data_IF_420397607634
#
_entry.id   IF_420397607634
#
_cell.length_a   1.000
_cell.length_b   1.000
_cell.length_c   1.000
_cell.angle_alpha   90.00
_cell.angle_beta   90.00
_cell.angle_gamma   90.00
#
_symmetry.space_group_name_H-M   'P 1'
#
loop_
_entity.id
_entity.type
_entity.pdbx_description
1 polymer ?
#
# COMPACT_ATOMS: atom_id res chain seq x y z
N UNK A 1 -17.62 2.17 17.43
CA UNK A 1 -16.64 2.79 18.41
C UNK A 1 -16.52 4.46 17.94
N UNK A 2 -16.27 5.25 19.16
CA UNK A 2 -16.63 6.60 18.78
C UNK A 2 -15.03 6.62 18.27
N UNK A 3 -14.20 7.00 17.45
CA UNK A 3 -12.83 7.11 17.11
C UNK A 3 -12.02 7.77 18.20
N UNK A 4 -12.63 8.92 18.94
CA UNK A 4 -12.09 9.00 20.50
C UNK A 4 -11.81 7.90 21.43
N UNK A 5 -12.10 6.69 21.27
CA UNK A 5 -12.07 5.76 22.56
C UNK A 5 -11.59 4.32 21.69
N UNK A 6 -10.80 4.74 20.47
CA UNK A 6 -9.38 4.23 20.01
C UNK A 6 -8.57 4.54 20.30
N UNK A 7 -8.71 5.90 20.11
CA UNK A 7 -7.14 6.46 20.62
C UNK A 7 -6.65 6.75 21.90
N UNK A 8 -7.74 6.69 23.00
CA UNK A 8 -7.72 6.45 24.44
C UNK A 8 -6.93 4.80 24.52
N UNK A 9 -7.57 3.76 23.78
CA UNK A 9 -7.28 2.59 23.73
C UNK A 9 -6.19 2.28 23.72
N UNK A 10 -5.31 2.79 22.54
CA UNK A 10 -3.96 2.57 21.96
C UNK A 10 -2.78 3.67 22.68
N UNK A 11 -3.45 4.44 23.69
CA UNK A 11 -2.38 5.44 24.52
C UNK A 11 -2.39 4.50 25.85
N UNK A 12 -3.43 3.99 26.38
CA UNK A 12 -3.73 3.07 27.08
C UNK A 12 -2.21 1.89 27.29
N UNK A 13 -2.33 1.01 25.53
CA UNK A 13 -1.74 0.16 25.76
C UNK A 13 -0.30 0.13 25.44
N UNK A 14 0.15 1.47 24.87
CA UNK A 14 1.21 2.26 24.96
C UNK A 14 1.62 2.38 26.59
N UNK A 15 1.19 3.06 26.89
CA UNK A 15 1.57 2.94 28.82
C UNK A 15 1.87 2.00 29.32
N UNK A 16 1.08 1.13 29.04
CA UNK A 16 1.53 -0.29 29.73
C UNK A 16 2.64 -0.70 29.23
N UNK A 17 3.18 -0.69 27.93
CA UNK A 17 3.97 -1.66 27.21
C UNK A 17 5.33 -0.28 28.23
N UNK A 18 5.13 0.60 27.97
CA UNK A 18 6.43 1.45 29.06
C UNK A 18 6.49 1.06 29.91
N UNK A 19 5.52 0.96 30.63
CA UNK A 19 5.70 0.76 32.07
C UNK A 19 6.16 -0.49 32.59
N UNK A 20 5.67 -1.70 31.77
CA UNK A 20 6.35 -3.00 32.01
C UNK A 20 7.61 -3.13 31.85
N UNK A 21 8.01 -2.50 30.69
CA UNK A 21 9.59 -2.08 30.44
C UNK A 21 10.60 -1.93 31.26
N UNK A 22 10.16 -0.50 32.06
CA UNK A 22 10.50 0.33 33.22
C UNK A 22 10.64 -0.59 34.68
N UNK A 23 9.76 -1.18 34.24
CA UNK A 23 9.85 -2.52 35.76
C UNK A 23 10.92 -3.68 35.67
N UNK A 24 11.75 -4.07 34.03
CA UNK A 24 12.57 -4.69 33.87
C UNK A 24 13.70 -4.13 33.66
N UNK A 25 13.95 -3.15 34.24
CA UNK A 25 15.23 -2.15 34.05
C UNK A 25 16.05 -2.01 32.61
N UNK A 26 14.95 -1.79 31.63
CA UNK A 26 14.77 -1.62 30.29
C UNK A 26 14.17 -0.34 29.92
N UNK A 27 14.78 0.68 30.71
CA UNK A 27 13.78 1.80 30.24
C UNK A 27 13.89 2.07 28.19
N UNK A 28 12.59 2.48 27.81
CA UNK A 28 12.46 3.16 26.46
C UNK A 28 13.50 4.37 26.26
N UNK A 29 14.06 4.28 25.22
CA UNK A 29 15.16 5.41 25.02
C UNK A 29 14.81 6.39 23.87
N UNK A 30 14.37 7.81 24.03
CA UNK A 30 13.86 8.56 23.17
C UNK A 30 13.70 8.15 21.66
N UNK A 31 15.08 7.45 21.25
CA UNK A 31 14.62 6.84 19.67
C UNK A 31 13.87 5.73 19.32
N UNK A 32 13.57 5.07 20.70
CA UNK A 32 12.85 3.63 20.52
C UNK A 32 10.79 3.85 20.94
N UNK A 33 11.15 5.44 21.07
CA UNK A 33 9.49 5.85 21.19
C UNK A 33 8.34 5.68 20.18
N UNK A 34 8.84 6.29 18.47
CA UNK A 34 8.62 6.07 17.49
C UNK A 34 7.93 4.64 17.11
N UNK A 35 9.27 3.59 17.24
CA UNK A 35 8.97 2.28 16.95
C UNK A 35 7.81 1.89 17.91
N UNK A 36 7.73 1.38 19.35
CA UNK A 36 7.01 1.59 20.13
C UNK A 36 5.40 1.68 19.41
N UNK A 37 5.09 2.99 19.66
CA UNK A 37 3.43 3.39 19.00
C UNK A 37 3.77 2.68 17.58
N UNK A 38 4.56 2.53 16.56
CA UNK A 38 4.41 1.81 15.79
C UNK A 38 3.89 0.44 15.79
N UNK A 39 4.66 -0.06 16.76
CA UNK A 39 4.38 -1.61 16.84
C UNK A 39 2.65 -1.88 17.55
N UNK A 40 2.90 -0.86 18.38
CA UNK A 40 1.35 -1.00 19.27
C UNK A 40 -0.04 -0.50 18.48
N UNK A 41 0.21 0.19 17.35
CA UNK A 41 -0.50 0.17 16.33
C UNK A 41 -1.04 -0.68 15.54
N UNK A 42 0.05 -1.81 15.22
CA UNK A 42 -0.03 -2.62 13.82
C UNK A 42 0.03 -4.28 15.06
N UNK A 43 0.07 -3.68 16.25
CA UNK A 43 -0.53 -4.82 16.83
C UNK A 43 -2.25 -4.78 17.56
N UNK A 44 -2.46 -3.35 17.52
CA UNK A 44 -4.33 -3.47 17.68
C UNK A 44 -4.97 -3.12 16.54
N UNK A 45 -4.40 -2.63 15.57
CA UNK A 45 -5.40 -3.33 13.96
C UNK A 45 -5.47 -4.38 13.67
N UNK A 46 -6.62 -5.32 13.51
CA UNK A 46 -6.91 -6.37 13.65
C UNK A 46 -7.05 -6.40 11.88
N UNK A 47 -6.68 -5.47 10.86
CA UNK A 47 -6.40 -5.49 9.44
C UNK A 47 -5.53 -6.36 9.13
N UNK A 48 -6.27 -8.14 8.96
CA UNK A 48 -5.37 -8.81 8.19
C UNK A 48 -5.13 -8.75 6.85
N UNK A 49 -4.23 -8.25 6.35
CA UNK A 49 -3.99 -7.86 4.90
C UNK A 49 -3.74 -9.69 4.16
N UNK A 50 -4.95 -10.45 3.65
CA UNK A 50 -4.94 -11.57 2.81
C UNK A 50 -4.33 -10.81 1.67
N UNK A 51 -3.42 -11.33 1.16
CA UNK A 51 -3.21 -11.70 -0.11
C UNK A 51 -3.87 -12.51 -1.12
N UNK A 52 -5.07 -12.25 -1.68
CA UNK A 52 -5.81 -13.44 -2.90
C UNK A 52 -4.68 -13.19 -4.22
N UNK A 53 -4.63 -14.45 -4.96
CA UNK A 53 -4.07 -14.47 -6.07
C UNK A 53 -4.93 -14.06 -7.32
N UNK A 54 -4.49 -13.00 -8.09
CA UNK A 54 -5.79 -13.00 -9.05
C UNK A 54 -5.37 -13.82 -10.19
N UNK A 55 -5.92 -14.27 -10.80
CA UNK A 55 -5.88 -15.43 -11.85
C UNK A 55 -6.32 -14.29 -12.81
N UNK A 56 -5.73 -13.90 -14.14
CA UNK A 56 -6.02 -12.90 -15.29
C UNK A 56 -5.58 -13.81 -16.12
N UNK A 57 -6.80 -13.97 -17.29
CA UNK A 57 -6.61 -14.50 -18.41
C UNK A 57 -5.82 -13.93 -19.16
N UNK A 58 -4.67 -14.09 -20.03
CA UNK A 58 -3.97 -13.71 -20.96
C UNK A 58 -4.56 -14.10 -22.53
N UNK A 59 -4.35 -13.11 -23.20
CA UNK A 59 -4.96 -13.70 -24.64
C UNK A 59 -3.84 -13.35 -25.78
N UNK A 60 -3.28 -13.74 -26.41
CA UNK A 60 -2.22 -13.92 -27.31
C UNK A 60 -2.52 -14.02 -28.58
N UNK A 61 -2.24 -12.94 -29.48
CA UNK A 61 -2.67 -12.65 -31.04
C UNK A 61 -1.21 -13.28 -31.61
N UNK A 62 -0.89 -14.12 -32.59
CA UNK A 62 0.14 -13.90 -33.49
C UNK A 62 0.05 -12.83 -34.45
N UNK A 63 0.93 -12.42 -34.53
CA UNK A 63 1.06 -11.49 -36.10
C UNK A 63 2.05 -12.03 -36.56
N UNK A 64 2.64 -10.91 -37.57
CA UNK A 64 3.44 -11.92 -39.25
C UNK A 64 5.07 -12.34 -38.66
N UNK A 65 5.31 -11.04 -37.88
CA UNK A 65 6.85 -11.49 -37.05
C UNK A 65 6.76 -10.74 -35.27
N UNK A 66 5.53 -11.12 -34.88
CA UNK A 66 5.77 -10.92 -33.54
C UNK A 66 4.52 -11.32 -32.88
N UNK A 67 4.14 -11.28 -31.47
CA UNK A 67 3.33 -11.52 -30.82
C UNK A 67 2.82 -10.68 -30.04
N UNK A 68 1.38 -10.20 -29.88
CA UNK A 68 0.88 -8.92 -28.86
C UNK A 68 -0.06 -9.94 -27.63
N UNK A 69 0.32 -9.62 -26.86
CA UNK A 69 -0.78 -10.06 -25.08
C UNK A 69 -1.09 -9.11 -24.76
N UNK A 70 -2.45 -9.26 -24.23
CA UNK A 70 -3.31 -8.22 -23.82
C UNK A 70 -4.45 -8.72 -22.75
N UNK A 71 -4.69 -8.81 -21.44
CA UNK A 71 -5.73 -8.80 -20.42
C UNK A 71 -7.10 -7.96 -20.16
N UNK A 72 -8.73 -8.69 -20.42
CA UNK A 72 -9.36 -7.77 -20.43
C UNK A 72 -9.57 -6.99 -18.68
N UNK A 73 -9.15 -6.99 -18.23
CA UNK A 73 -8.72 -7.00 -16.54
C UNK A 73 -7.55 -5.39 -16.41
N UNK A 74 -6.98 -5.44 -17.88
CA UNK A 74 -5.79 -4.50 -18.11
C UNK A 74 -6.02 -3.52 -19.74
N UNK A 75 -7.02 -3.32 -19.74
CA UNK A 75 -7.75 -2.61 -21.38
C UNK A 75 -6.25 -1.88 -22.00
N UNK A 76 -5.46 -0.98 -21.42
CA UNK A 76 -4.41 -0.38 -21.73
C UNK A 76 -3.45 -0.77 -21.36
N UNK A 77 -3.60 -1.77 -21.23
CA UNK A 77 -1.42 -2.68 -21.26
C UNK A 77 -1.85 -3.48 -22.49
N UNK A 78 -0.78 -3.56 -23.29
CA UNK A 78 -0.24 -4.82 -24.14
C UNK A 78 1.14 -5.15 -23.86
N UNK A 79 1.21 -6.67 -24.08
CA UNK A 79 2.79 -6.89 -24.20
C UNK A 79 3.05 -6.90 -25.57
N UNK A 80 4.35 -6.52 -26.08
CA UNK A 80 4.63 -7.24 -27.72
C UNK A 80 6.03 -8.02 -27.73
N UNK A 81 6.08 -8.71 -28.02
CA UNK A 81 7.74 -9.45 -27.79
C UNK A 81 7.67 -10.58 -29.67
N UNK A 82 8.77 -11.17 -29.15
CA UNK A 82 9.00 -12.11 -30.23
C UNK A 82 8.79 -13.96 -30.59
N UNK A 83 8.17 -13.86 -29.33
CA UNK A 83 7.49 -15.36 -28.77
C UNK A 83 6.36 -14.73 -27.72
N UNK A 84 5.70 -15.96 -27.75
CA UNK A 84 5.06 -15.94 -26.79
C UNK A 84 5.42 -15.29 -25.15
N UNK A 85 6.27 -15.84 -24.40
CA UNK A 85 6.65 -15.56 -23.58
C UNK A 85 7.58 -14.37 -22.95
N UNK A 86 7.54 -14.21 -24.24
CA UNK A 86 8.12 -12.26 -24.30
C UNK A 86 7.25 -11.50 -24.05
N UNK A 87 6.02 -11.61 -24.92
CA UNK A 87 4.88 -10.78 -25.00
C UNK A 87 4.46 -10.57 -23.84
N UNK A 88 4.15 -11.90 -23.07
CA UNK A 88 3.41 -12.21 -21.87
C UNK A 88 4.45 -11.37 -20.65
N UNK A 89 5.84 -11.60 -20.89
CA UNK A 89 6.86 -10.63 -19.95
C UNK A 89 6.81 -9.47 -20.15
N UNK A 90 6.36 -8.65 -21.12
CA UNK A 90 6.47 -7.59 -21.48
C UNK A 90 5.19 -6.92 -21.20
N UNK A 91 4.05 -7.79 -21.46
CA UNK A 91 2.85 -7.76 -20.49
C UNK A 91 2.42 -7.13 -19.39
N UNK A 92 3.34 -8.07 -18.15
CA UNK A 92 3.42 -8.26 -17.15
C UNK A 92 4.13 -6.75 -16.16
N UNK A 93 5.38 -6.19 -17.42
CA UNK A 93 5.90 -5.59 -16.71
C UNK A 93 5.25 -3.50 -16.83
N UNK A 94 4.50 -3.88 -18.17
CA UNK A 94 3.22 -2.78 -18.56
C UNK A 94 2.37 -2.72 -17.02
N UNK A 95 1.68 -4.11 -16.69
CA UNK A 95 0.80 -4.05 -15.46
C UNK A 95 1.29 -3.36 -14.50
N UNK A 96 2.65 -4.29 -14.06
CA UNK A 96 3.27 -3.47 -13.22
C UNK A 96 3.30 -1.90 -13.12
N UNK A 97 3.85 -1.60 -14.32
CA UNK A 97 3.95 0.14 -14.10
C UNK A 97 2.43 0.76 -13.62
N UNK A 98 1.46 0.09 -14.65
CA UNK A 98 0.13 0.81 -14.49
C UNK A 98 -0.24 0.95 -12.90
N UNK A 99 0.04 -0.13 -12.32
CA UNK A 99 -0.64 -0.49 -11.41
C UNK A 99 0.08 0.99 -10.12
N UNK A 100 1.57 0.75 -10.36
CA UNK A 100 2.55 1.83 -9.77
C UNK A 100 2.34 3.01 -9.68
N UNK A 101 1.74 3.47 -10.90
CA UNK A 101 1.07 5.43 -11.61
C UNK A 101 -0.14 5.25 -10.68
N UNK A 102 -0.79 4.25 -10.99
CA UNK A 102 -2.06 4.62 -10.06
C UNK A 102 -2.11 4.77 -8.59
N UNK A 103 -1.02 3.89 -7.97
CA UNK A 103 -0.92 3.69 -6.38
C UNK A 103 -0.19 5.23 -5.87
N UNK A 104 0.74 6.05 -7.27
CA UNK A 104 1.24 6.93 -6.78
C UNK A 104 0.46 7.89 -7.24
N UNK A 105 -0.55 7.99 -8.40
CA UNK A 105 -1.84 9.14 -8.41
C UNK A 105 -2.76 8.94 -7.35
N UNK A 106 -3.32 7.73 -6.36
CA UNK A 106 -4.09 7.68 -5.33
C UNK A 106 -3.40 8.04 -4.09
N UNK A 107 -1.93 8.15 -3.45
CA UNK A 107 -1.24 8.85 -2.73
C UNK A 107 -1.28 10.26 -2.93
N UNK A 108 -1.09 10.86 -4.35
CA UNK A 108 -0.87 12.23 -4.54
C UNK A 108 -2.39 12.94 -3.90
N UNK A 109 -3.30 12.14 -4.49
CA UNK A 109 -4.48 12.83 -4.32
C UNK A 109 -5.19 12.96 -2.58
N UNK A 110 -4.20 12.30 -1.30
CA UNK A 110 -4.53 11.56 -0.45
C UNK A 110 -3.82 13.00 0.44
N UNK A 111 -2.12 12.71 -0.23
CA UNK A 111 -1.58 14.32 0.27
C UNK A 111 -2.55 15.12 -0.22
N UNK A 112 -2.64 15.64 -1.32
CA UNK A 112 -3.46 16.86 -1.58
C UNK A 112 -4.57 17.47 -0.58
N UNK A 113 -5.39 16.28 -0.37
CA UNK A 113 -6.82 16.00 0.49
C UNK A 113 -6.35 16.49 2.14
N UNK A 114 -5.25 15.59 2.37
CA UNK A 114 -4.59 16.47 3.88
C UNK A 114 -4.27 18.12 3.88
N UNK A 115 -3.82 18.38 2.88
CA UNK A 115 -3.07 19.58 2.78
C UNK A 115 -3.64 20.22 2.77
N UNK A 116 -4.86 20.28 1.68
CA UNK A 116 -6.15 21.32 1.28
C UNK A 116 -7.34 21.27 2.81
N UNK A 117 -7.32 20.24 3.62
CA UNK A 117 -7.70 20.29 5.18
C UNK A 117 -6.71 20.92 5.86
N UNK A 118 -5.93 21.06 5.99
CA UNK A 118 -4.63 21.91 7.26
C UNK A 118 -4.64 23.12 7.08
N UNK A 119 -4.67 23.51 5.17
CA UNK A 119 -4.35 24.81 4.85
C UNK A 119 -5.46 25.18 3.76
N UNK A 120 -6.83 25.56 4.28
CA UNK A 120 -7.65 25.12 3.36
C UNK A 120 -7.56 26.85 2.38
N UNK A 121 -7.72 26.39 1.59
CA UNK A 121 -7.60 27.85 0.04
C UNK A 121 -8.79 28.36 0.14
N UNK A 122 -8.67 29.70 0.72
CA UNK A 122 -9.52 30.34 1.07
C UNK A 122 -9.12 31.46 2.07
N UNK A 123 -8.33 31.10 2.95
CA UNK A 123 -7.84 31.60 4.75
C UNK A 123 -7.09 32.90 4.53
N UNK A 124 -6.79 33.50 3.14
CA UNK A 124 -6.29 35.30 3.47
C UNK A 124 -6.78 35.85 2.79
#
# INVERSE_FOLDING_TARGET
MKESQKDLDFLQEVAKKISDRSKQNSPILPEEVFDLFKDTLESMTTVRIVEMPIFMPVLIEKEEEFYTARSYGYNRCKGIGRNEEDAIQNLKEEINLYNRSCINAEKKMHIEDIVNNIFPKGSF
#
